data_IF_822647230058
#
_entry.id   IF_822647230058
#
_cell.length_a   1.000
_cell.length_b   1.000
_cell.length_c   1.000
_cell.angle_alpha   90.00
_cell.angle_beta   90.00
_cell.angle_gamma   90.00
#
_symmetry.space_group_name_H-M   'P 1'
#
loop_
_entity.id
_entity.type
_entity.pdbx_description
1 polymer ?
#
# COMPACT_ATOMS: atom_id res chain seq x y z
N UNK A 1 8.18 3.01 -11.08
CA UNK A 1 7.42 4.38 -11.95
C UNK A 1 7.65 4.24 -13.32
N UNK A 2 6.58 4.10 -14.27
CA UNK A 2 6.48 4.27 -15.62
C UNK A 2 7.87 5.20 -16.05
N UNK A 3 8.75 5.12 -16.98
CA UNK A 3 9.91 4.99 -17.55
C UNK A 3 9.43 6.83 -18.41
N UNK A 4 9.74 8.36 -17.60
CA UNK A 4 9.23 9.30 -18.50
C UNK A 4 10.10 9.26 -19.45
N UNK A 5 9.99 9.23 -20.84
CA UNK A 5 10.93 9.09 -21.78
C UNK A 5 10.51 10.38 -22.79
N UNK A 6 10.79 11.58 -23.03
CA UNK A 6 10.46 12.54 -24.08
C UNK A 6 10.83 12.04 -25.61
N UNK A 7 10.62 11.17 -26.45
CA UNK A 7 10.28 10.90 -28.10
C UNK A 7 9.48 11.66 -28.59
N UNK A 8 9.85 12.15 -29.57
CA UNK A 8 9.63 12.90 -30.79
C UNK A 8 8.49 11.96 -31.35
N UNK A 9 7.49 12.96 -32.22
CA UNK A 9 6.20 12.35 -32.36
C UNK A 9 6.78 11.52 -34.02
N UNK A 10 7.61 11.92 -34.32
CA UNK A 10 8.44 11.63 -35.56
C UNK A 10 9.47 10.36 -35.77
N UNK A 11 9.84 9.88 -34.70
CA UNK A 11 11.27 8.89 -34.16
C UNK A 11 11.53 7.79 -34.92
N UNK A 12 9.78 7.33 -35.42
CA UNK A 12 9.87 5.61 -36.44
C UNK A 12 10.87 6.30 -37.72
N UNK A 13 10.03 7.00 -38.42
CA UNK A 13 10.50 7.69 -39.39
C UNK A 13 12.12 7.81 -39.73
N UNK A 14 12.37 8.62 -38.67
CA UNK A 14 13.44 9.49 -38.17
C UNK A 14 14.55 8.12 -38.26
N UNK A 15 14.34 7.01 -37.70
CA UNK A 15 15.44 5.90 -37.02
C UNK A 15 15.05 4.77 -38.31
N UNK A 16 13.89 4.82 -39.34
CA UNK A 16 14.27 3.85 -40.63
C UNK A 16 15.00 4.75 -41.57
N UNK A 17 15.19 6.35 -41.54
CA UNK A 17 15.69 7.05 -42.57
C UNK A 17 17.17 6.02 -43.31
N UNK A 18 17.55 6.12 -44.33
CA UNK A 18 19.15 5.74 -44.62
C UNK A 18 20.28 6.39 -44.00
N UNK A 19 21.09 5.40 -43.61
CA UNK A 19 22.43 6.15 -42.69
C UNK A 19 22.79 7.01 -44.01
N UNK A 20 23.68 6.03 -44.96
CA UNK A 20 24.04 7.31 -45.77
C UNK A 20 23.53 6.41 -47.07
N UNK A 21 23.47 6.53 -48.27
CA UNK A 21 22.62 6.36 -49.64
C UNK A 21 23.59 5.36 -50.57
N UNK A 22 24.91 5.05 -49.87
CA UNK A 22 25.56 3.72 -50.72
C UNK A 22 25.41 3.05 -49.65
N UNK A 23 25.40 2.88 -48.42
CA UNK A 23 25.55 2.11 -47.30
C UNK A 23 24.02 2.47 -46.26
N UNK A 24 22.69 1.97 -46.74
CA UNK A 24 21.96 2.77 -45.64
C UNK A 24 21.24 2.21 -44.63
N UNK A 25 22.36 0.91 -44.43
CA UNK A 25 22.51 0.15 -42.84
C UNK A 25 23.54 0.47 -41.97
N UNK A 26 24.50 1.43 -42.44
CA UNK A 26 25.55 1.42 -42.39
C UNK A 26 26.67 0.93 -41.68
N UNK A 27 27.55 1.61 -40.97
CA UNK A 27 28.70 0.14 -40.43
C UNK A 27 28.57 -0.08 -38.94
N UNK A 28 28.79 -1.83 -38.96
CA UNK A 28 29.24 -2.04 -37.57
C UNK A 28 30.53 -1.96 -37.18
N UNK A 29 31.17 -1.14 -36.04
CA UNK A 29 32.15 -1.44 -35.22
C UNK A 29 31.89 -2.35 -34.38
N UNK A 30 32.63 -3.12 -33.49
CA UNK A 30 32.70 -3.72 -32.34
C UNK A 30 33.31 -2.68 -31.34
N UNK A 31 34.47 -2.28 -31.53
CA UNK A 31 34.71 -0.92 -30.68
C UNK A 31 34.36 -0.03 -30.93
N UNK A 32 33.04 0.29 -31.47
CA UNK A 32 32.27 1.49 -31.49
C UNK A 32 32.04 1.92 -30.11
N UNK A 33 32.00 3.40 -29.20
CA UNK A 33 31.65 3.63 -27.89
C UNK A 33 30.82 3.57 -27.82
N UNK A 34 30.07 4.24 -28.51
CA UNK A 34 28.58 4.46 -28.25
C UNK A 34 27.77 2.66 -28.11
N UNK A 35 28.04 1.80 -28.65
CA UNK A 35 27.69 0.10 -29.02
C UNK A 35 28.06 -0.65 -27.89
N UNK A 36 29.31 -0.36 -27.38
CA UNK A 36 30.44 -0.34 -26.00
C UNK A 36 29.28 -0.08 -24.98
N UNK A 37 28.86 1.09 -24.69
CA UNK A 37 28.38 1.63 -23.21
C UNK A 37 27.06 1.04 -23.23
N UNK A 38 26.13 1.45 -24.55
CA UNK A 38 25.22 0.50 -24.20
C UNK A 38 24.97 -0.81 -23.79
N UNK A 39 25.88 -1.67 -24.29
CA UNK A 39 26.12 -2.74 -23.71
C UNK A 39 26.38 -3.16 -22.33
N UNK A 40 27.08 -2.48 -22.19
CA UNK A 40 27.72 -2.48 -20.49
C UNK A 40 26.47 -2.30 -19.40
N UNK A 41 25.57 -1.11 -19.88
CA UNK A 41 24.59 -0.89 -19.59
C UNK A 41 23.67 -2.18 -18.98
N UNK A 42 23.43 -2.44 -20.38
CA UNK A 42 22.62 -3.82 -20.49
C UNK A 42 23.51 -4.72 -19.71
N UNK A 43 24.20 -4.98 -19.78
CA UNK A 43 24.61 -6.10 -18.80
C UNK A 43 24.67 -6.13 -17.40
N UNK A 44 24.21 -5.00 -17.27
CA UNK A 44 23.47 -4.70 -15.56
C UNK A 44 22.36 -5.19 -15.38
N UNK A 45 21.30 -5.81 -15.87
CA UNK A 45 19.63 -6.71 -16.14
C UNK A 45 20.56 -7.72 -15.61
N UNK A 46 19.25 -8.07 -14.33
CA UNK A 46 19.69 -9.28 -13.71
C UNK A 46 20.70 -9.51 -13.13
N UNK A 47 21.21 -8.62 -12.91
CA UNK A 47 22.41 -8.56 -11.75
C UNK A 47 22.22 -7.62 -10.44
N UNK A 48 23.05 -7.37 -9.26
CA UNK A 48 23.15 -6.56 -7.62
C UNK A 48 22.70 -5.43 -8.62
N UNK A 49 23.49 -4.62 -9.58
CA UNK A 49 23.45 -3.50 -10.30
C UNK A 49 22.31 -2.99 -11.47
N UNK A 50 21.14 -4.16 -11.39
CA UNK A 50 20.22 -3.66 -11.81
C UNK A 50 19.27 -2.34 -11.90
N UNK A 51 19.27 -1.88 -10.33
CA UNK A 51 18.95 -0.40 -10.06
C UNK A 51 19.29 0.69 -10.30
N UNK A 52 21.12 0.34 -10.80
CA UNK A 52 21.64 1.72 -11.23
C UNK A 52 21.49 2.07 -12.64
N UNK A 53 21.03 1.42 -13.86
CA UNK A 53 20.78 1.36 -15.18
C UNK A 53 20.27 2.23 -15.53
N UNK A 54 20.82 3.13 -16.73
CA UNK A 54 20.42 4.30 -16.54
C UNK A 54 19.67 4.25 -18.08
N UNK A 55 18.57 4.51 -17.84
CA UNK A 55 17.45 4.25 -18.89
C UNK A 55 17.26 5.25 -19.97
N UNK A 56 17.88 6.37 -19.43
CA UNK A 56 16.88 7.57 -20.18
C UNK A 56 18.01 7.73 -21.24
N UNK A 57 19.53 7.39 -20.76
CA UNK A 57 20.46 7.41 -21.41
C UNK A 57 20.55 5.94 -22.53
N UNK A 58 20.16 4.74 -21.90
CA UNK A 58 20.19 3.65 -23.10
C UNK A 58 19.19 4.41 -24.70
N UNK A 59 18.18 5.02 -23.94
CA UNK A 59 17.38 5.44 -25.12
C UNK A 59 17.43 6.59 -26.06
N UNK A 60 18.33 7.77 -25.37
CA UNK A 60 19.03 8.27 -26.45
C UNK A 60 20.38 7.67 -27.13
N UNK A 61 21.01 7.05 -26.45
CA UNK A 61 22.15 6.29 -27.20
C UNK A 61 21.71 5.07 -28.43
N UNK A 62 21.07 4.64 -28.10
CA UNK A 62 20.11 3.87 -29.02
C UNK A 62 19.54 4.25 -30.33
N UNK A 63 18.61 5.15 -29.80
CA UNK A 63 17.79 6.33 -31.00
C UNK A 63 19.57 6.84 -31.75
N UNK A 64 20.45 7.66 -31.31
CA UNK A 64 21.98 8.17 -31.78
C UNK A 64 22.25 7.09 -32.86
N UNK A 65 22.44 5.85 -32.04
CA UNK A 65 23.38 4.79 -32.76
C UNK A 65 22.54 4.31 -34.09
N UNK A 66 21.54 3.61 -33.88
CA UNK A 66 20.36 3.74 -34.97
C UNK A 66 20.23 4.48 -35.97
N UNK A 67 20.29 6.00 -35.62
CA UNK A 67 19.77 6.84 -36.71
C UNK A 67 21.51 7.38 -37.52
N UNK A 68 22.29 7.23 -37.17
CA UNK A 68 23.97 7.50 -37.43
C UNK A 68 24.62 6.42 -37.63
N UNK A 69 25.03 5.33 -36.61
CA UNK A 69 26.06 4.42 -36.97
C UNK A 69 25.59 3.53 -37.40
N UNK A 70 24.56 2.68 -36.88
CA UNK A 70 24.61 0.94 -38.09
C UNK A 70 23.38 1.01 -37.40
N UNK A 71 22.13 0.40 -38.36
CA UNK A 71 21.06 -0.47 -38.10
C UNK A 71 21.10 -1.66 -37.71
N UNK A 72 21.15 -2.18 -36.04
CA UNK A 72 21.54 -3.28 -35.36
C UNK A 72 20.49 -3.79 -34.49
N UNK A 73 20.08 -4.90 -35.05
CA UNK A 73 18.71 -5.96 -34.38
C UNK A 73 19.14 -5.82 -32.30
N UNK A 74 20.40 -5.68 -32.58
CA UNK A 74 20.27 -5.99 -31.10
C UNK A 74 20.09 -4.57 -30.10
N UNK A 75 20.61 -3.70 -30.76
CA UNK A 75 20.55 -2.58 -30.25
C UNK A 75 18.77 -1.80 -30.38
N UNK A 76 18.04 -2.00 -31.57
CA UNK A 76 16.77 -2.23 -31.66
C UNK A 76 16.03 -2.45 -30.22
N UNK A 77 16.30 -3.80 -30.01
CA UNK A 77 15.50 -4.65 -28.95
C UNK A 77 16.11 -3.88 -27.34
N UNK A 78 17.22 -3.49 -27.27
CA UNK A 78 17.41 -2.67 -26.07
C UNK A 78 16.52 -0.74 -26.32
N UNK A 79 16.33 -0.37 -27.47
CA UNK A 79 15.12 0.38 -27.52
C UNK A 79 14.00 0.15 -27.43
N UNK A 80 13.60 -1.05 -28.20
CA UNK A 80 12.41 -1.21 -27.68
C UNK A 80 11.84 -1.48 -26.41
N UNK A 81 12.88 -2.29 -25.87
CA UNK A 81 13.01 -2.79 -23.88
C UNK A 81 12.57 -1.61 -23.18
N UNK A 82 13.29 -0.22 -23.18
CA UNK A 82 13.36 0.94 -23.27
C UNK A 82 11.94 1.44 -23.67
N UNK A 83 10.95 1.54 -24.50
CA UNK A 83 10.02 1.99 -25.15
C UNK A 83 9.01 1.26 -24.45
N UNK A 84 9.08 0.03 -23.96
CA UNK A 84 8.09 -0.42 -23.36
C UNK A 84 7.84 -0.55 -21.71
N UNK A 85 9.08 0.15 -21.03
CA UNK A 85 8.96 0.02 -19.73
C UNK A 85 8.39 1.80 -19.52
N UNK A 86 7.61 2.67 -20.97
CA UNK A 86 6.92 3.27 -20.62
C UNK A 86 5.26 3.10 -20.16
N UNK A 87 5.37 1.91 -20.39
CA UNK A 87 3.93 1.13 -20.38
C UNK A 87 2.95 2.08 -21.17
N UNK A 88 3.15 2.96 -22.09
CA UNK A 88 2.28 3.99 -23.13
C UNK A 88 1.53 3.47 -24.54
N UNK A 89 0.31 3.39 -24.51
CA UNK A 89 0.31 2.81 -26.34
C UNK A 89 0.82 3.47 -27.62
N UNK A 90 1.40 5.05 -27.57
CA UNK A 90 2.22 5.63 -27.99
C UNK A 90 3.28 5.10 -28.42
N UNK A 91 3.91 4.41 -27.35
CA UNK A 91 5.46 4.04 -27.37
C UNK A 91 5.68 2.27 -27.97
N UNK A 92 4.43 1.52 -27.77
CA UNK A 92 4.35 -0.01 -27.98
C UNK A 92 3.79 0.19 -29.81
N UNK A 93 3.33 1.43 -30.19
CA UNK A 93 2.66 1.40 -31.29
C UNK A 93 4.35 1.99 -32.23
N UNK A 94 5.05 2.66 -31.65
CA UNK A 94 6.86 3.02 -32.07
C UNK A 94 7.18 1.86 -32.45
N UNK A 95 7.42 1.01 -31.28
CA UNK A 95 7.90 -0.51 -31.06
C UNK A 95 7.92 -1.10 -31.80
N UNK A 96 6.43 -1.56 -32.36
CA UNK A 96 6.25 -2.45 -33.56
C UNK A 96 6.05 -1.72 -34.81
N UNK A 97 6.16 -0.37 -35.07
CA UNK A 97 6.54 0.15 -36.00
C UNK A 97 8.15 0.24 -36.79
N UNK A 98 8.70 0.36 -35.35
CA UNK A 98 10.62 0.23 -36.17
C UNK A 98 10.98 -0.70 -35.89
N UNK A 99 10.04 -2.36 -35.13
CA UNK A 99 10.24 -3.76 -35.73
C UNK A 99 9.63 -3.95 -37.23
N UNK A 100 8.58 -3.77 -37.51
CA UNK A 100 8.04 -3.45 -38.74
C UNK A 100 9.10 -3.34 -39.86
N UNK A 101 9.55 -1.82 -39.76
CA UNK A 101 10.30 -1.16 -40.44
C UNK A 101 11.42 -1.66 -40.31
N UNK A 102 12.51 -1.80 -39.52
CA UNK A 102 13.99 -2.42 -40.00
C UNK A 102 13.61 -4.10 -40.83
N UNK A 103 12.82 -4.74 -40.21
CA UNK A 103 12.27 -5.79 -41.19
C UNK A 103 12.37 -5.62 -42.70
N UNK A 104 11.27 -5.09 -43.03
CA UNK A 104 10.90 -4.17 -44.21
C UNK A 104 12.16 -4.00 -44.88
N UNK A 105 12.73 -2.86 -44.48
CA UNK A 105 13.66 -2.60 -45.16
C UNK A 105 15.37 -2.60 -45.51
N UNK A 106 15.03 -3.37 -44.08
CA UNK A 106 16.64 -3.60 -43.68
C UNK A 106 17.13 -5.05 -43.15
N UNK A 107 15.74 -6.22 -43.66
CA UNK A 107 16.37 -7.22 -43.42
C UNK A 107 17.32 -7.95 -43.19
N UNK A 108 18.18 -7.95 -44.56
CA UNK A 108 19.35 -8.41 -45.04
C UNK A 108 20.35 -7.80 -44.56
N UNK A 109 20.46 -6.29 -44.59
CA UNK A 109 21.20 -5.59 -44.55
C UNK A 109 21.28 -5.42 -42.83
N UNK A 110 20.84 -5.14 -42.16
CA UNK A 110 21.16 -4.95 -40.64
C UNK A 110 21.92 -5.86 -39.97
N UNK A 111 22.80 -5.51 -38.89
CA UNK A 111 23.72 -6.61 -38.21
C UNK A 111 22.84 -6.86 -36.82
N UNK A 112 23.35 -8.26 -36.87
CA UNK A 112 24.28 -8.84 -37.12
C UNK A 112 24.32 -9.58 -38.64
N UNK A 113 25.29 -9.41 -39.41
CA UNK A 113 24.92 -10.12 -40.72
C UNK A 113 25.21 -11.48 -40.55
N UNK A 114 24.26 -12.37 -41.77
CA UNK A 114 23.65 -13.75 -41.34
C UNK A 114 25.07 -14.53 -41.69
N UNK A 115 24.98 -15.51 -40.09
CA UNK A 115 26.51 -16.14 -40.04
C UNK A 115 26.65 -17.93 -40.94
N UNK A 116 27.28 -18.23 -40.58
CA UNK A 116 27.22 -19.91 -41.57
C UNK A 116 25.87 -20.66 -41.43
N UNK A 117 25.07 -20.41 -39.74
CA UNK A 117 23.84 -20.98 -39.84
C UNK A 117 22.86 -19.97 -40.24
N UNK A 118 23.12 -19.16 -41.05
CA UNK A 118 22.16 -18.03 -41.73
C UNK A 118 21.93 -17.15 -41.32
N UNK A 119 19.72 -17.04 -41.49
CA UNK A 119 19.58 -15.89 -40.54
C UNK A 119 18.70 -16.03 -39.00
N UNK A 120 19.03 -17.75 -38.96
CA UNK A 120 18.44 -18.22 -37.99
C UNK A 120 18.25 -17.55 -35.80
N UNK A 121 19.71 -16.38 -36.17
CA UNK A 121 19.95 -16.13 -35.19
C UNK A 121 19.06 -14.67 -35.03
N UNK A 122 18.81 -14.32 -36.64
CA UNK A 122 17.53 -12.93 -36.48
C UNK A 122 16.72 -13.20 -36.45
N UNK A 123 16.19 -14.42 -36.45
CA UNK A 123 14.80 -14.68 -36.83
C UNK A 123 14.40 -15.11 -35.23
N UNK A 124 15.14 -15.77 -34.76
CA UNK A 124 14.74 -16.00 -33.02
C UNK A 124 14.83 -14.55 -32.20
N UNK A 125 16.23 -13.72 -32.78
CA UNK A 125 15.53 -12.26 -31.97
C UNK A 125 14.38 -11.83 -32.54
N UNK A 126 14.01 -11.65 -33.62
CA UNK A 126 12.38 -11.07 -34.25
C UNK A 126 11.46 -11.53 -33.05
N UNK A 127 11.28 -13.45 -33.09
CA UNK A 127 10.43 -13.77 -32.28
C UNK A 127 10.29 -13.35 -30.67
N UNK A 128 11.88 -13.06 -30.53
CA UNK A 128 11.93 -12.40 -28.77
C UNK A 128 11.41 -11.24 -28.90
N UNK A 129 11.44 -10.72 -29.80
CA UNK A 129 10.87 -9.00 -29.75
C UNK A 129 9.26 -9.13 -29.75
N UNK A 130 9.17 -9.83 -30.90
CA UNK A 130 7.07 -9.99 -30.59
C UNK A 130 6.73 -10.79 -29.80
N UNK A 131 7.42 -11.59 -28.81
CA UNK A 131 6.69 -11.57 -27.71
C UNK A 131 6.90 -10.68 -26.32
N UNK A 132 8.40 -10.00 -26.06
CA UNK A 132 7.96 -9.00 -25.73
C UNK A 132 6.81 -8.18 -26.15
N UNK A 133 6.60 -7.91 -27.00
CA UNK A 133 5.32 -6.63 -27.30
C UNK A 133 4.29 -7.13 -27.04
N UNK A 134 4.21 -8.87 -27.28
CA UNK A 134 2.67 -9.32 -26.59
C UNK A 134 3.06 -9.32 -25.11
N UNK A 135 3.72 -9.54 -24.58
CA UNK A 135 3.34 -9.08 -23.11
C UNK A 135 3.26 -8.04 -22.73
N UNK A 136 4.06 -6.95 -23.17
CA UNK A 136 3.65 -5.35 -22.42
C UNK A 136 2.44 -5.06 -23.44
N UNK A 137 1.96 -5.87 -24.37
CA UNK A 137 0.20 -5.04 -25.25
C UNK A 137 -0.48 -5.34 -23.46
N UNK A 138 -0.83 -6.20 -22.89
CA UNK A 138 -1.12 -6.48 -21.71
C UNK A 138 -1.38 -5.60 -20.48
N UNK A 139 0.08 -5.11 -20.40
CA UNK A 139 0.19 -4.09 -19.10
C UNK A 139 0.25 -2.66 -19.54
N UNK A 140 -0.47 -2.29 -20.71
CA UNK A 140 -0.13 -0.80 -21.35
C UNK A 140 -1.21 -0.16 -20.68
N UNK A 141 -0.91 0.77 -20.42
CA UNK A 141 -1.89 2.07 -19.93
C UNK A 141 -2.86 2.52 -20.49
N UNK A 142 -4.30 2.36 -20.06
CA UNK A 142 -5.60 2.26 -20.88
C UNK A 142 -5.40 3.67 -20.85
N UNK A 143 -4.91 4.62 -19.68
CA UNK A 143 -4.83 6.13 -20.07
C UNK A 143 -4.81 6.79 -21.63
N UNK A 144 -3.25 5.82 -21.96
CA UNK A 144 -2.67 6.73 -23.31
C UNK A 144 -3.54 6.35 -24.56
N UNK A 145 -4.34 5.26 -24.25
CA UNK A 145 -4.69 4.56 -25.62
C UNK A 145 -5.20 5.63 -26.17
N UNK A 146 -4.99 5.94 -27.45
CA UNK A 146 -5.30 6.79 -28.55
C UNK A 146 -6.24 5.47 -29.87
N UNK A 147 -6.98 5.69 -30.62
CA UNK A 147 -7.46 5.40 -31.78
C UNK A 147 -6.37 4.97 -32.54
N UNK A 148 -5.78 5.90 -32.96
CA UNK A 148 -4.79 6.26 -33.57
C UNK A 148 -3.38 5.70 -33.45
N UNK A 149 -2.81 5.22 -32.32
CA UNK A 149 -1.68 4.25 -31.85
C UNK A 149 -2.13 2.96 -32.16
N UNK A 150 -3.47 2.55 -31.86
CA UNK A 150 -4.03 0.96 -32.32
C UNK A 150 -3.48 1.10 -33.84
N UNK A 151 -4.52 1.97 -34.94
CA UNK A 151 -4.29 1.83 -36.12
C UNK A 151 -2.98 1.95 -36.71
N UNK A 152 -1.86 2.49 -36.60
CA UNK A 152 -0.51 2.53 -36.48
C UNK A 152 0.02 1.01 -35.88
N UNK A 153 -0.43 0.73 -35.11
CA UNK A 153 -0.03 -0.93 -35.08
C UNK A 153 -0.56 -1.63 -35.39
N UNK A 154 -2.03 -1.86 -35.83
CA UNK A 154 -2.07 -2.38 -36.64
C UNK A 154 -1.58 -2.62 -37.89
N UNK A 155 -1.69 -1.63 -39.17
CA UNK A 155 -0.96 -1.44 -39.38
C UNK A 155 0.67 -1.79 -39.91
N UNK A 156 1.36 -1.62 -39.03
CA UNK A 156 2.83 -2.03 -39.06
C UNK A 156 3.17 -3.96 -39.06
N UNK A 157 1.64 -4.05 -37.88
CA UNK A 157 1.52 -5.82 -37.95
C UNK A 157 1.05 -6.33 -39.18
N UNK A 158 0.34 -5.95 -40.09
CA UNK A 158 0.31 -6.42 -41.45
C UNK A 158 1.32 -6.05 -42.31
N UNK A 159 2.19 -5.09 -42.25
CA UNK A 159 3.30 -4.66 -43.03
C UNK A 159 4.57 -5.95 -42.46
N UNK A 160 4.71 -6.20 -41.19
CA UNK A 160 5.55 -7.12 -40.57
C UNK A 160 4.94 -8.68 -41.25
N UNK A 161 3.41 -8.66 -41.18
CA UNK A 161 2.99 -10.19 -41.60
C UNK A 161 3.26 -10.49 -43.45
N UNK A 162 3.26 -9.24 -44.34
CA UNK A 162 4.21 -9.34 -45.27
C UNK A 162 5.11 -9.52 -45.63
N UNK A 163 5.59 -9.18 -44.54
CA UNK A 163 7.69 -9.60 -45.16
C UNK A 163 7.82 -11.10 -44.33
N UNK A 164 6.80 -11.55 -43.30
CA UNK A 164 7.61 -12.64 -42.77
C UNK A 164 7.29 -13.99 -43.86
N UNK A 165 6.88 -13.85 -44.19
CA UNK A 165 7.22 -14.64 -45.91
C UNK A 165 8.16 -14.78 -46.37
N UNK A 166 8.63 -13.42 -47.13
CA UNK A 166 10.26 -13.30 -47.21
C UNK A 166 11.49 -13.77 -46.48
N UNK A 167 10.98 -13.22 -45.10
CA UNK A 167 12.10 -13.62 -43.93
C UNK A 167 12.10 -14.61 -43.85
N UNK A 168 11.04 -15.49 -44.13
CA UNK A 168 10.74 -16.95 -43.12
C UNK A 168 10.47 -16.91 -41.99
N UNK A 169 9.82 -15.61 -40.62
CA UNK A 169 9.66 -16.01 -39.81
C UNK A 169 8.45 -16.74 -39.52
N UNK A 170 8.58 -16.97 -38.49
CA UNK A 170 7.34 -17.59 -37.91
C UNK A 170 5.96 -17.30 -37.46
N UNK A 171 5.17 -17.55 -37.82
CA UNK A 171 4.21 -16.37 -38.25
C UNK A 171 2.78 -16.67 -37.13
N UNK A 172 3.08 -17.52 -36.16
CA UNK A 172 2.17 -17.73 -35.21
C UNK A 172 2.44 -16.75 -33.74
N UNK A 173 3.89 -16.20 -33.66
CA UNK A 173 3.88 -14.65 -32.70
C UNK A 173 2.73 -13.28 -33.51
N UNK A 174 2.88 -13.40 -34.80
CA UNK A 174 2.72 -12.47 -35.58
C UNK A 174 1.22 -12.63 -35.22
N UNK A 175 0.64 -13.92 -35.89
CA UNK A 175 -1.24 -14.37 -35.47
C UNK A 175 -1.55 -14.16 -34.05
N UNK A 176 -0.97 -14.52 -32.83
CA UNK A 176 -1.18 -14.29 -31.81
C UNK A 176 -1.11 -12.86 -30.94
N UNK A 177 0.10 -12.07 -31.70
CA UNK A 177 -0.36 -10.33 -31.70
C UNK A 177 -1.49 -9.82 -32.13
N UNK A 178 -2.16 -9.94 -33.57
CA UNK A 178 -2.84 -9.75 -34.14
C UNK A 178 -4.23 -9.50 -33.54
N UNK A 179 -4.46 -10.97 -32.88
CA UNK A 179 -5.31 -11.45 -32.26
C UNK A 179 -5.70 -10.70 -30.66
N UNK A 180 -4.24 -10.57 -30.55
CA UNK A 180 -4.76 -9.82 -28.81
C UNK A 180 -4.75 -8.17 -29.10
N UNK A 181 -4.40 -8.04 -30.37
CA UNK A 181 -4.91 -6.29 -30.45
C UNK A 181 -6.44 -6.30 -30.61
N UNK A 182 -6.53 -7.30 -31.65
CA UNK A 182 -7.91 -7.43 -32.08
C UNK A 182 -9.21 -7.28 -31.04
N UNK A 183 -8.49 -7.87 -29.73
CA UNK A 183 -9.32 -7.29 -28.13
C UNK A 183 -9.48 -6.48 -27.82
N UNK A 184 -8.73 -5.18 -28.36
CA UNK A 184 -8.82 -4.02 -27.39
C UNK A 184 -9.68 -3.44 -28.80
N UNK A 185 -10.04 -3.49 -29.86
CA UNK A 185 -11.05 -2.69 -30.94
C UNK A 185 -12.66 -2.86 -30.64
N UNK A 186 -13.08 -3.77 -30.07
CA UNK A 186 -14.23 -4.42 -29.57
C UNK A 186 -14.98 -2.81 -29.18
N UNK A 187 -15.64 -1.59 -29.64
CA UNK A 187 -16.55 -0.80 -29.46
C UNK A 187 -17.43 -1.36 -27.95
N UNK A 188 -17.81 -1.20 -27.24
CA UNK A 188 -18.82 -1.95 -26.34
C UNK A 188 -20.27 -1.90 -26.80
N UNK A 189 -21.04 -2.48 -27.06
CA UNK A 189 -22.45 -3.00 -27.27
C UNK A 189 -23.07 -2.13 -26.12
N UNK A 190 -24.04 -1.37 -26.73
CA UNK A 190 -24.79 -0.58 -25.31
C UNK A 190 -25.43 -1.22 -24.73
N UNK A 191 -25.97 -1.40 -23.39
CA UNK A 191 -26.69 -2.14 -22.83
C UNK A 191 -28.15 -0.82 -23.02
N UNK A 192 -29.05 -1.78 -23.53
CA UNK A 192 -30.21 -1.31 -23.26
C UNK A 192 -31.12 -1.51 -22.23
N UNK A 193 -31.02 0.05 -20.93
CA UNK A 193 -32.18 0.20 -19.74
C UNK A 193 -32.64 1.64 -20.06
N UNK A 194 -33.61 1.57 -20.27
CA UNK A 194 -34.77 2.72 -20.58
C UNK A 194 -33.87 3.96 -19.45
N UNK A 195 -33.71 5.40 -20.03
CA UNK A 195 -33.67 6.31 -19.41
C UNK A 195 -35.46 6.82 -18.78
N UNK A 196 -35.50 7.24 -17.36
CA UNK A 196 -36.34 8.29 -17.16
C UNK A 196 -35.94 9.37 -16.16
N UNK A 197 -35.95 10.48 -16.51
CA UNK A 197 -35.35 11.48 -15.89
C UNK A 197 -35.66 11.81 -14.61
N UNK A 198 -34.95 11.88 -13.33
CA UNK A 198 -34.79 12.91 -12.24
C UNK A 198 -33.65 13.32 -11.52
N UNK A 199 -34.59 14.81 -11.81
CA UNK A 199 -33.35 15.83 -11.26
C UNK A 199 -32.50 15.32 -9.93
N UNK A 200 -30.97 15.74 -9.56
CA UNK A 200 -30.38 16.01 -8.86
C UNK A 200 -30.42 15.31 -7.46
N UNK A 201 -29.37 14.52 -6.69
CA UNK A 201 -28.68 14.21 -5.55
C UNK A 201 -27.71 13.16 -5.82
N UNK A 202 -26.31 14.03 -5.20
CA UNK A 202 -25.00 13.50 -4.70
C UNK A 202 -24.78 12.14 -5.82
N UNK A 203 -24.03 11.70 -6.58
CA UNK A 203 -23.38 10.63 -7.23
C UNK A 203 -22.80 10.06 -6.51
N UNK A 204 -23.09 8.63 -6.51
CA UNK A 204 -22.23 7.67 -5.39
C UNK A 204 -21.71 6.17 -6.51
N UNK A 205 -20.69 7.18 -7.54
CA UNK A 205 -19.71 6.50 -8.07
C UNK A 205 -18.78 5.98 -7.43
N UNK A 206 -18.46 5.86 -6.49
CA UNK A 206 -16.91 5.73 -5.71
C UNK A 206 -16.51 4.16 -5.71
N UNK A 207 -17.57 3.26 -6.14
CA UNK A 207 -17.26 2.38 -6.22
C UNK A 207 -17.07 1.10 -7.44
N UNK A 208 -16.22 1.48 -8.20
CA UNK A 208 -15.60 0.92 -9.41
C UNK A 208 -14.66 -0.31 -8.81
N UNK A 209 -15.14 -1.73 -8.50
CA UNK A 209 -14.07 -2.85 -7.74
C UNK A 209 -13.60 -3.24 -9.07
N UNK A 210 -12.22 -2.51 -9.37
CA UNK A 210 -11.42 -3.05 -10.26
C UNK A 210 -10.79 -4.61 -10.21
N UNK A 211 -10.67 -5.57 -11.67
CA UNK A 211 -10.73 -6.95 -11.38
C UNK A 211 -9.19 -7.18 -10.98
N UNK A 212 -8.28 -8.28 -10.24
CA UNK A 212 -7.20 -8.61 -9.59
C UNK A 212 -6.34 -8.45 -10.23
N UNK A 213 -4.97 -7.93 -9.97
CA UNK A 213 -3.48 -7.74 -11.09
C UNK A 213 -3.24 -9.60 -10.81
N UNK A 214 -2.33 -9.93 -11.83
CA UNK A 214 -2.05 -10.98 -12.03
C UNK A 214 -0.51 -11.30 -10.88
N UNK A 215 -0.46 -12.07 -10.11
CA UNK A 215 0.01 -12.67 -9.20
C UNK A 215 1.84 -11.69 -8.82
N UNK A 216 2.33 -11.57 -10.41
CA UNK A 216 3.43 -11.15 -10.42
C UNK A 216 3.88 -9.49 -9.91
N UNK A 217 2.95 -9.20 -10.39
CA UNK A 217 2.28 -7.73 -10.63
C UNK A 217 2.09 -7.19 -9.11
N UNK A 218 1.58 -8.27 -8.16
CA UNK A 218 1.39 -7.49 -6.65
C UNK A 218 2.13 -7.47 -5.90
N UNK A 219 3.34 -8.69 -6.06
CA UNK A 219 4.99 -9.06 -5.22
C UNK A 219 5.36 -7.61 -5.48
N UNK A 220 5.89 -7.44 -7.29
CA UNK A 220 6.48 -6.13 -7.53
C UNK A 220 5.91 -4.54 -6.66
N UNK A 221 4.40 -4.45 -6.75
CA UNK A 221 3.79 -3.48 -6.39
C UNK A 221 4.09 -3.74 -5.32
N UNK A 222 3.50 -4.36 -3.76
CA UNK A 222 4.28 -4.60 -2.45
C UNK A 222 5.70 -4.44 -2.59
N UNK A 223 6.97 -4.86 -3.14
CA UNK A 223 8.23 -4.35 -3.18
C UNK A 223 8.55 -2.65 -3.32
N UNK A 224 7.74 -2.28 -4.32
CA UNK A 224 7.56 -0.73 -4.46
C UNK A 224 6.99 0.04 -3.25
N UNK A 225 5.94 -0.66 -2.91
CA UNK A 225 5.16 0.31 -1.78
C UNK A 225 6.19 0.04 -0.31
N UNK A 226 6.91 -1.03 -0.43
CA UNK A 226 7.84 -1.30 1.05
C UNK A 226 8.71 -0.38 0.52
N UNK A 227 9.75 -0.35 -0.39
CA UNK A 227 10.79 0.49 -0.74
C UNK A 227 10.32 2.10 -0.32
N UNK A 228 9.25 2.48 -0.89
CA UNK A 228 8.88 4.31 -1.04
C UNK A 228 8.57 4.75 0.57
N UNK A 229 7.76 3.58 1.42
CA UNK A 229 7.67 3.48 2.68
C UNK A 229 9.33 3.62 3.65
N UNK A 230 9.87 2.76 2.84
CA UNK A 230 11.60 3.31 3.79
C UNK A 230 12.40 4.27 3.14
N UNK A 231 12.18 5.07 2.45
CA UNK A 231 12.40 6.60 1.89
C UNK A 231 11.94 7.48 2.09
N UNK A 232 10.23 7.04 2.66
CA UNK A 232 9.99 8.06 3.27
C UNK A 232 10.14 8.13 4.78
N UNK A 233 9.95 6.85 5.28
CA UNK A 233 10.77 7.32 7.01
C UNK A 233 12.73 7.95 7.04
N UNK A 234 13.10 7.49 6.02
CA UNK A 234 14.96 7.83 5.70
C UNK A 234 14.63 9.50 5.51
N UNK A 235 13.60 9.94 5.10
CA UNK A 235 13.53 11.75 4.77
C UNK A 235 13.20 12.40 6.22
N UNK A 236 11.94 11.58 6.29
CA UNK A 236 11.09 12.15 7.80
C UNK A 236 10.62 10.85 8.79
N UNK A 237 11.38 10.98 9.40
CA UNK A 237 10.98 9.80 10.89
C UNK A 237 9.75 9.83 11.68
N UNK A 238 9.36 11.23 11.87
CA UNK A 238 8.54 11.93 12.37
C UNK A 238 6.93 11.37 11.69
N UNK A 239 6.98 12.11 10.02
CA UNK A 239 5.94 11.83 9.48
C UNK A 239 5.40 10.22 9.47
N UNK A 240 4.10 10.05 9.73
CA UNK A 240 3.26 8.71 10.16
C UNK A 240 2.97 8.11 8.60
N UNK A 241 2.93 8.82 7.07
CA UNK A 241 2.96 8.44 6.33
C UNK A 241 3.72 6.83 5.53
N UNK A 242 4.75 7.30 5.80
CA UNK A 242 5.41 6.32 5.72
C UNK A 242 5.38 4.75 6.53
N UNK A 243 4.67 4.54 7.79
CA UNK A 243 4.48 3.88 8.73
C UNK A 243 3.19 3.30 8.00
N UNK A 244 2.38 4.06 7.57
CA UNK A 244 0.75 3.72 7.13
C UNK A 244 1.06 3.16 5.68
N UNK A 245 2.43 3.31 5.35
CA UNK A 245 2.36 2.86 3.64
C UNK A 245 3.07 1.40 3.52
N UNK A 246 3.46 1.37 4.69
CA UNK A 246 4.27 -0.07 5.15
C UNK A 246 3.34 -0.71 5.16
N UNK A 247 2.64 -1.00 6.38
CA UNK A 247 0.98 -1.43 6.63
C UNK A 247 0.44 -1.97 5.60
N UNK A 248 0.31 -0.67 4.89
CA UNK A 248 -0.85 -1.17 3.33
C UNK A 248 0.11 -2.13 2.76
N UNK A 249 1.12 -1.90 2.28
CA UNK A 249 2.54 -3.04 1.63
C UNK A 249 1.73 -4.46 1.96
N UNK A 250 2.13 -4.40 3.34
CA UNK A 250 2.05 -5.42 4.17
C UNK A 250 1.24 -6.80 3.85
N UNK A 251 -0.20 -5.73 4.22
CA UNK A 251 -1.44 -6.25 4.28
C UNK A 251 -2.22 -6.00 3.30
N UNK A 252 -2.56 -5.34 2.15
CA UNK A 252 -3.56 -5.08 1.43
C UNK A 252 -3.84 -6.20 1.05
N UNK A 253 -3.13 -6.78 0.33
CA UNK A 253 -3.48 -8.52 -0.37
C UNK A 253 -3.85 -9.32 0.62
N UNK A 254 -3.96 -8.98 1.81
CA UNK A 254 -4.91 -10.11 2.95
C UNK A 254 -6.01 -10.20 3.04
N UNK A 255 -6.41 -11.46 2.18
CA UNK A 255 -8.09 -11.45 2.63
C UNK A 255 -8.52 -12.44 3.29
N UNK A 256 -7.94 -13.92 3.23
CA UNK A 256 -7.87 -14.47 4.19
C UNK A 256 -6.94 -14.98 5.05
N UNK A 257 -7.14 -15.64 6.17
CA UNK A 257 -6.11 -15.99 7.42
C UNK A 257 -5.80 -17.55 6.65
N UNK A 258 -3.89 -17.21 7.53
CA UNK A 258 -3.50 -18.58 6.79
C UNK A 258 -4.04 -19.66 7.14
N UNK A 259 -3.65 -21.07 6.18
CA UNK A 259 -4.05 -22.33 6.48
C UNK A 259 -3.46 -22.78 8.32
N UNK A 260 -4.45 -23.29 8.58
CA UNK A 260 -4.19 -24.03 10.17
C UNK A 260 -3.55 -25.12 10.16
N UNK A 261 -2.33 -25.75 10.59
CA UNK A 261 -1.97 -26.94 10.50
C UNK A 261 -2.67 -27.59 11.78
N UNK A 262 -2.52 -27.76 12.81
CA UNK A 262 -3.07 -27.95 14.15
C UNK A 262 -3.02 -27.42 15.56
N UNK A 263 -3.93 -27.61 15.96
CA UNK A 263 -4.50 -26.69 17.31
C UNK A 263 -4.09 -25.34 17.32
N UNK A 264 -5.07 -24.64 16.00
CA UNK A 264 -4.69 -23.01 15.73
C UNK A 264 -3.21 -22.79 15.17
N UNK A 265 -2.14 -23.44 14.96
CA UNK A 265 -1.07 -23.37 14.64
C UNK A 265 -1.06 -23.21 12.93
N UNK A 266 0.00 -22.57 12.48
CA UNK A 266 0.19 -22.01 10.97
C UNK A 266 1.81 -22.88 10.35
N UNK A 267 2.12 -22.96 9.83
CA UNK A 267 3.17 -23.10 8.93
C UNK A 267 4.27 -22.19 8.77
N UNK A 268 3.41 -21.18 9.00
CA UNK A 268 4.28 -19.54 9.41
C UNK A 268 5.31 -19.92 10.45
N UNK A 269 6.67 -19.21 9.74
CA UNK A 269 7.61 -19.17 11.34
C UNK A 269 7.57 -17.51 12.28
N UNK A 270 7.68 -17.84 13.16
CA UNK A 270 7.74 -16.74 14.38
C UNK A 270 8.97 -15.77 13.78
N UNK A 271 9.08 -14.74 14.22
CA UNK A 271 10.22 -13.56 14.59
C UNK A 271 11.38 -14.77 16.09
N UNK A 272 12.60 -15.06 15.56
CA UNK A 272 13.06 -14.96 16.55
C UNK A 272 13.01 -14.95 18.00
N UNK A 273 12.95 -15.58 19.36
CA UNK A 273 13.11 -14.89 20.61
C UNK A 273 13.87 -14.20 20.73
N UNK A 274 15.18 -14.57 20.99
CA UNK A 274 16.41 -13.62 20.78
C UNK A 274 16.53 -12.28 20.12
N UNK A 275 15.67 -11.98 19.06
CA UNK A 275 15.51 -10.86 18.60
C UNK A 275 14.62 -10.01 19.17
N UNK A 276 13.40 -11.07 19.64
CA UNK A 276 12.05 -10.03 20.53
C UNK A 276 12.52 -9.61 21.32
N UNK A 277 13.31 -10.46 22.45
CA UNK A 277 13.87 -10.09 23.56
C UNK A 277 14.88 -8.66 23.77
N UNK A 278 15.67 -8.74 22.73
CA UNK A 278 16.71 -7.47 22.55
C UNK A 278 15.81 -6.56 22.43
N UNK A 279 14.50 -6.37 21.66
CA UNK A 279 14.17 -5.46 21.46
C UNK A 279 12.77 -5.10 22.57
N UNK A 280 12.84 -5.93 23.33
CA UNK A 280 12.38 -5.73 24.64
C UNK A 280 12.71 -4.89 26.01
N UNK A 281 14.42 -5.44 26.04
CA UNK A 281 15.40 -4.71 26.73
C UNK A 281 15.78 -3.70 26.58
N UNK A 282 15.90 -3.50 25.02
CA UNK A 282 16.01 -1.50 24.98
C UNK A 282 15.07 -0.95 25.12
N UNK A 283 13.98 -1.42 25.26
CA UNK A 283 12.35 -0.87 25.08
C UNK A 283 12.19 -0.69 26.98
N UNK A 284 12.82 -1.47 28.04
CA UNK A 284 12.67 -1.52 29.17
C UNK A 284 13.63 -0.64 29.63
N UNK A 285 15.31 -0.60 29.07
CA UNK A 285 16.42 -0.02 29.40
C UNK A 285 16.28 1.22 29.23
N UNK A 286 15.05 1.87 28.57
CA UNK A 286 14.68 3.25 28.05
C UNK A 286 15.97 3.38 27.33
N UNK A 287 16.78 2.59 25.97
CA UNK A 287 17.74 2.86 25.32
C UNK A 287 16.87 3.24 24.07
N UNK A 288 16.20 4.05 23.69
CA UNK A 288 15.36 4.33 22.64
C UNK A 288 16.21 5.07 21.53
N UNK A 289 16.55 4.61 20.77
CA UNK A 289 17.13 5.41 19.59
C UNK A 289 16.17 5.08 18.18
N UNK A 290 16.01 6.35 17.40
CA UNK A 290 15.24 6.02 16.59
C UNK A 290 15.47 4.97 15.12
N UNK A 291 17.10 4.56 15.29
CA UNK A 291 17.24 2.98 14.60
C UNK A 291 16.68 2.02 15.21
N UNK A 292 16.50 1.92 16.54
CA UNK A 292 15.48 1.01 17.09
C UNK A 292 14.49 0.93 16.25
N UNK A 293 13.26 1.53 16.48
CA UNK A 293 12.15 1.97 15.64
C UNK A 293 12.33 0.94 14.18
N UNK A 294 13.22 1.56 13.76
CA UNK A 294 13.56 1.16 11.84
C UNK A 294 13.93 -0.59 11.74
N UNK A 295 14.72 -1.05 12.95
CA UNK A 295 15.03 -2.18 12.71
C UNK A 295 13.86 -3.29 13.33
N UNK A 296 12.65 -2.72 14.44
CA UNK A 296 11.67 -3.10 14.54
C UNK A 296 10.63 -3.32 13.20
N UNK A 297 10.59 -2.49 12.54
CA UNK A 297 9.99 -1.96 11.06
C UNK A 297 10.16 -3.10 10.12
N UNK A 298 11.70 -3.35 9.86
CA UNK A 298 12.15 -4.31 8.95
C UNK A 298 12.19 -6.11 9.69
N UNK A 299 12.06 -6.11 10.97
CA UNK A 299 11.43 -7.48 11.34
C UNK A 299 10.06 -7.51 11.39
N UNK A 300 9.36 -6.42 10.96
CA UNK A 300 7.29 -6.43 10.99
C UNK A 300 7.57 -6.95 9.26
N UNK A 301 8.55 -5.80 8.53
CA UNK A 301 8.18 -6.30 7.00
C UNK A 301 8.41 -7.44 6.85
N UNK A 302 9.43 -8.39 7.54
CA UNK A 302 9.96 -9.42 7.22
C UNK A 302 8.81 -10.64 7.42
N UNK A 303 8.12 -10.44 9.16
CA UNK A 303 7.01 -11.07 9.60
C UNK A 303 5.56 -10.58 9.60
N UNK A 304 4.61 -10.30 8.68
CA UNK A 304 3.84 -9.79 8.35
C UNK A 304 2.56 -9.78 9.32
N UNK A 305 2.53 -11.12 9.96
CA UNK A 305 1.83 -11.54 10.48
C UNK A 305 2.00 -11.19 12.59
N UNK A 306 2.90 -10.66 12.62
CA UNK A 306 4.03 -10.46 13.46
C UNK A 306 3.36 -8.92 14.19
N UNK A 307 1.75 -9.31 14.95
CA UNK A 307 1.42 -7.89 15.43
C UNK A 307 1.63 -7.41 16.05
N UNK A 308 2.94 -7.96 17.68
CA UNK A 308 3.40 -7.92 18.40
C UNK A 308 4.52 -6.82 18.27
N UNK A 309 5.42 -7.07 17.14
CA UNK A 309 6.59 -5.91 16.93
C UNK A 309 6.12 -4.86 16.08
N UNK A 310 4.38 -4.57 15.63
CA UNK A 310 3.78 -3.02 15.40
C UNK A 310 3.46 -3.02 16.75
N UNK A 311 3.16 -3.02 17.77
CA UNK A 311 3.10 -2.58 19.14
C UNK A 311 4.51 -2.02 20.28
N UNK A 312 5.42 -3.04 19.67
CA UNK A 312 6.70 -2.36 20.11
C UNK A 312 7.41 -1.44 19.29
N UNK A 313 7.21 -1.13 18.14
CA UNK A 313 7.33 -0.04 16.67
C UNK A 313 6.48 1.02 17.64
N UNK A 314 4.86 0.87 17.82
CA UNK A 314 4.35 2.17 18.78
C UNK A 314 4.84 2.71 20.01
N UNK A 315 5.23 1.32 20.44
CA UNK A 315 5.88 2.25 22.31
C UNK A 315 6.82 2.82 21.90
N UNK A 316 7.68 2.66 20.90
CA UNK A 316 9.26 3.23 20.75
C UNK A 316 8.80 4.78 19.91
N UNK A 317 7.60 4.65 19.17
CA UNK A 317 7.53 5.89 18.76
C UNK A 317 6.97 6.66 19.03
N UNK A 318 5.62 6.40 20.46
CA UNK A 318 5.54 7.10 21.78
C UNK A 318 6.17 7.74 22.75
N UNK A 319 7.34 6.69 22.53
CA UNK A 319 8.59 7.37 23.88
C UNK A 319 9.53 8.13 23.32
N UNK A 320 9.58 8.05 21.97
CA UNK A 320 10.25 9.00 21.30
C UNK A 320 9.36 10.25 20.98
N UNK A 321 8.35 10.56 21.34
CA UNK A 321 7.30 11.60 21.30
C UNK A 321 6.89 12.36 19.96
N UNK A 322 6.60 10.74 19.07
CA UNK A 322 6.18 10.33 17.89
C UNK A 322 4.46 10.05 17.90
N UNK A 323 3.91 10.71 18.68
CA UNK A 323 2.24 10.44 18.86
C UNK A 323 1.78 10.17 17.54
N UNK A 324 1.86 10.51 16.48
CA UNK A 324 1.17 11.06 15.48
C UNK A 324 1.28 9.49 14.84
N UNK A 325 3.03 8.79 14.77
CA UNK A 325 3.25 7.66 14.68
C UNK A 325 2.75 6.40 15.30
N UNK A 326 3.05 6.65 16.44
CA UNK A 326 2.00 5.66 17.37
C UNK A 326 0.73 5.15 16.89
N UNK A 327 0.03 6.63 17.00
CA UNK A 327 -1.10 6.39 16.78
C UNK A 327 -1.94 5.69 15.23
N UNK A 328 -0.87 5.87 14.06
CA UNK A 328 -1.02 5.66 12.85
C UNK A 328 -0.81 4.38 12.90
N UNK A 329 0.43 3.65 13.70
CA UNK A 329 0.39 2.48 13.46
C UNK A 329 -0.55 1.66 14.27
N UNK A 330 -1.30 1.78 15.34
CA UNK A 330 -2.10 1.21 15.68
C UNK A 330 -3.18 0.72 14.93
N UNK A 331 -3.72 2.23 14.49
CA UNK A 331 -5.13 2.40 13.36
C UNK A 331 -4.79 1.22 12.03
N UNK A 332 -3.79 1.12 11.84
CA UNK A 332 -3.63 0.32 10.71
C UNK A 332 -3.72 -1.15 11.35
N UNK A 333 -3.03 -1.95 12.37
CA UNK A 333 -3.48 -2.90 13.13
C UNK A 333 -4.98 -3.19 13.58
N UNK A 334 -5.89 -2.29 14.15
CA UNK A 334 -7.03 -2.28 14.05
C UNK A 334 -7.76 -2.61 13.08
N UNK A 335 -7.31 -1.88 12.03
CA UNK A 335 -8.12 -2.17 10.71
C UNK A 335 -8.01 -3.64 10.43
N UNK A 336 -6.96 -3.95 10.05
CA UNK A 336 -6.02 -5.58 10.05
C UNK A 336 -7.14 -6.80 10.97
N UNK A 337 -6.78 -6.43 11.87
CA UNK A 337 -7.90 -7.60 12.65
C UNK A 337 -9.19 -7.12 12.51
N UNK A 338 -9.65 -6.16 12.28
CA UNK A 338 -11.62 -5.66 11.62
C UNK A 338 -11.63 -6.87 10.96
N UNK A 339 -10.60 -6.17 9.80
CA UNK A 339 -10.66 -7.07 8.36
C UNK A 339 -10.38 -8.83 8.50
N UNK A 340 -9.97 -9.01 9.48
CA UNK A 340 -9.42 -10.22 9.80
C UNK A 340 -9.47 -11.12 11.15
N UNK A 341 -10.61 -11.20 11.79
CA UNK A 341 -10.80 -11.63 12.89
C UNK A 341 -10.39 -12.65 13.57
N UNK A 342 -9.71 -13.67 13.05
CA UNK A 342 -9.09 -15.02 12.93
C UNK A 342 -7.94 -14.64 12.92
N UNK A 343 -6.67 -14.17 13.05
CA UNK A 343 -5.64 -13.34 13.26
C UNK A 343 -5.76 -13.41 15.25
N UNK A 344 -6.66 -12.93 15.69
CA UNK A 344 -6.29 -13.37 17.05
C UNK A 344 -6.30 -14.61 17.52
N UNK A 345 -6.96 -15.45 16.90
CA UNK A 345 -6.67 -17.12 17.28
C UNK A 345 -6.07 -17.62 16.87
N UNK A 346 -4.96 -17.24 16.16
CA UNK A 346 -3.83 -18.04 15.63
C UNK A 346 -2.58 -18.36 16.08
N UNK A 347 -1.41 -19.03 15.88
CA UNK A 347 -0.19 -19.42 16.07
C UNK A 347 0.52 -19.49 15.59
N UNK A 348 2.20 -19.06 15.38
CA UNK A 348 3.00 -19.58 14.68
C UNK A 348 3.04 -21.09 14.47
N UNK A 349 4.17 -21.74 14.03
CA UNK A 349 4.40 -22.73 13.96
C UNK A 349 5.26 -23.26 15.41
N UNK A 350 5.94 -22.18 16.03
CA UNK A 350 6.25 -23.02 17.27
C UNK A 350 5.69 -22.64 18.57
N UNK A 351 4.37 -22.50 18.22
CA UNK A 351 3.08 -21.92 19.21
C UNK A 351 3.00 -20.48 19.66
N UNK A 352 3.70 -19.39 19.20
CA UNK A 352 3.34 -18.15 19.40
C UNK A 352 2.48 -17.92 18.77
N UNK A 353 1.72 -16.74 19.68
CA UNK A 353 0.51 -16.13 19.14
C UNK A 353 0.85 -15.21 18.42
N UNK A 354 0.02 -14.68 16.83
CA UNK A 354 0.07 -13.58 16.31
C UNK A 354 0.17 -12.45 17.08
N UNK A 355 -1.35 -12.48 17.86
CA UNK A 355 -1.45 -11.80 18.81
C UNK A 355 -2.12 -11.66 20.53
N UNK A 356 -0.88 -11.57 20.79
CA UNK A 356 -0.98 -11.85 22.54
C UNK A 356 -2.02 -10.65 23.50
N UNK A 357 -1.73 -11.33 24.78
CA UNK A 357 -2.81 -10.39 25.09
C UNK A 357 -2.82 -8.99 25.35
N UNK A 358 -1.59 -8.69 25.50
CA UNK A 358 -1.44 -7.01 25.98
C UNK A 358 -1.29 -6.26 24.12
N UNK A 359 -1.42 -6.78 23.33
CA UNK A 359 -1.21 -6.60 22.01
C UNK A 359 -2.67 -5.85 21.70
N UNK A 360 -3.86 -6.91 21.79
CA UNK A 360 -5.21 -6.96 22.13
C UNK A 360 -6.04 -6.42 22.26
N UNK A 361 -5.32 -5.90 23.81
CA UNK A 361 -5.61 -4.84 24.61
C UNK A 361 -5.43 -3.48 24.16
N UNK A 362 -4.10 -3.25 23.18
CA UNK A 362 -3.55 -2.12 22.64
C UNK A 362 -4.00 -1.71 21.03
N UNK A 363 -4.59 -2.60 20.15
CA UNK A 363 -5.38 -2.74 19.25
C UNK A 363 -6.79 -2.04 19.43
N UNK A 364 -7.14 -2.98 20.40
CA UNK A 364 -8.64 -2.40 21.04
C UNK A 364 -8.86 -1.00 21.66
N UNK A 365 -7.87 -0.67 22.21
CA UNK A 365 -8.18 0.67 22.50
C UNK A 365 -8.16 0.62 23.99
N UNK A 366 -8.56 -0.35 24.79
CA UNK A 366 -8.40 -0.75 25.91
C UNK A 366 -7.55 -0.25 26.88
N UNK A 367 -6.26 -0.11 26.63
CA UNK A 367 -5.17 0.49 27.82
C UNK A 367 -5.22 2.33 27.14
N UNK A 368 -5.75 2.81 25.99
CA UNK A 368 -6.66 4.14 25.86
C UNK A 368 -7.57 4.72 26.17
N UNK A 369 -9.07 3.31 26.56
CA UNK A 369 -9.88 4.01 27.43
C UNK A 369 -10.09 3.89 28.63
N UNK A 370 -8.41 3.58 29.13
CA UNK A 370 -7.78 3.79 31.19
C UNK A 370 -7.08 5.22 30.97
N UNK A 371 -7.35 5.55 29.67
CA UNK A 371 -6.65 7.24 29.84
C UNK A 371 -7.53 8.24 29.29
N UNK A 372 -8.98 8.05 28.49
CA UNK A 372 -9.45 8.78 27.77
C UNK A 372 -11.00 8.57 27.96
N UNK A 373 -11.26 7.17 28.34
CA UNK A 373 -12.97 6.99 28.87
C UNK A 373 -13.31 7.98 29.80
N UNK A 374 -13.40 9.71 30.08
CA UNK A 374 -14.57 9.73 30.50
C UNK A 374 -15.45 10.53 29.33
N UNK A 375 -16.87 9.58 29.55
CA UNK A 375 -17.48 9.87 28.08
C UNK A 375 -18.57 11.12 28.53
N UNK A 376 -17.87 11.76 29.57
CA UNK A 376 -18.52 13.07 30.01
C UNK A 376 -17.30 14.42 29.80
N UNK A 377 -17.61 15.61 28.38
CA UNK A 377 -15.99 16.34 28.43
C UNK A 377 -16.47 17.77 29.70
N UNK A 378 -17.58 17.48 30.35
CA UNK A 378 -18.15 18.15 31.41
C UNK A 378 -16.79 17.90 32.52
N UNK A 379 -16.54 16.78 32.98
CA UNK A 379 -15.26 16.27 34.10
C UNK A 379 -14.46 16.26 33.52
N UNK A 380 -13.76 16.73 32.34
CA UNK A 380 -12.38 16.73 32.04
C UNK A 380 -11.53 17.61 33.10
N UNK A 381 -11.74 18.16 33.22
CA UNK A 381 -10.83 20.07 34.16
C UNK A 381 -11.15 19.31 35.91
N UNK A 382 -11.66 18.12 36.36
CA UNK A 382 -12.39 18.09 37.37
C UNK A 382 -11.07 16.68 37.77
N UNK A 383 -11.13 15.54 36.33
CA UNK A 383 -10.05 14.97 36.15
C UNK A 383 -8.45 15.31 36.58
N UNK A 384 -8.19 16.41 35.22
CA UNK A 384 -6.68 17.16 35.62
C UNK A 384 -6.70 17.63 37.70
N UNK A 385 -7.91 18.31 37.87
CA UNK A 385 -7.25 18.94 39.03
C UNK A 385 -7.30 17.83 40.06
N UNK A 386 -7.82 16.48 39.96
CA UNK A 386 -7.57 15.26 41.35
C UNK A 386 -6.07 14.64 40.88
N UNK A 387 -6.01 14.54 39.38
CA UNK A 387 -4.76 13.43 38.63
C UNK A 387 -3.44 14.46 39.69
N UNK A 388 -3.83 16.04 39.44
CA UNK A 388 -2.98 17.31 40.40
C UNK A 388 -2.14 16.65 41.67
N UNK A 389 -3.93 16.67 42.61
CA UNK A 389 -3.83 16.75 43.77
C UNK A 389 -3.32 15.33 44.13
N UNK A 390 -3.54 14.53 43.60
CA UNK A 390 -2.96 12.98 43.98
C UNK A 390 -1.59 12.51 43.76
N UNK A 391 -0.74 13.25 42.57
CA UNK A 391 0.33 13.73 42.13
C UNK A 391 1.26 14.49 43.68
N UNK A 392 0.89 15.48 43.73
CA UNK A 392 1.26 16.74 45.18
C UNK A 392 0.91 16.00 46.04
N UNK A 393 -0.07 15.69 46.76
CA UNK A 393 -0.51 15.74 47.86
C UNK A 393 -0.95 14.56 48.43
N UNK A 394 -1.29 13.58 47.77
CA UNK A 394 -1.38 12.10 47.68
C UNK A 394 -2.70 11.40 48.67
N UNK A 395 -2.91 10.54 48.44
CA UNK A 395 -4.84 9.53 48.29
C UNK A 395 -5.43 10.07 49.16
N UNK A 396 -4.99 10.93 50.24
CA UNK A 396 -5.99 11.35 51.65
C UNK A 396 -6.83 12.75 50.86
N UNK A 397 -6.04 13.16 50.37
CA UNK A 397 -6.57 14.69 49.78
C UNK A 397 -7.74 14.57 49.04
N UNK A 398 -7.11 13.24 48.18
CA UNK A 398 -8.36 12.84 47.04
C UNK A 398 -9.75 12.35 47.22
N UNK A 399 -9.62 11.71 48.36
CA UNK A 399 -11.18 11.23 49.13
C UNK A 399 -11.52 11.96 49.97
N UNK A 400 -11.06 13.09 50.89
CA UNK A 400 -11.62 14.33 51.34
C UNK A 400 -12.21 15.39 50.01
N UNK A 401 -11.22 15.52 48.78
CA UNK A 401 -12.10 16.25 47.82
C UNK A 401 -13.48 15.46 47.15
N UNK A 402 -13.31 14.11 47.28
CA UNK A 402 -14.56 13.60 46.53
C UNK A 402 -15.65 13.66 47.90
N UNK A 403 -14.95 13.64 49.01
CA UNK A 403 -16.45 13.66 49.94
C UNK A 403 -16.91 15.28 50.10
N UNK A 404 -16.08 16.15 49.52
CA UNK A 404 -16.66 17.66 49.57
C UNK A 404 -17.44 17.70 48.38
N UNK A 405 -17.27 16.71 46.87
CA UNK A 405 -17.91 16.74 45.92
C UNK A 405 -19.25 16.28 46.10
N UNK A 406 -18.80 14.90 46.91
CA UNK A 406 -20.77 14.19 47.47
C UNK A 406 -21.53 14.99 48.51
N UNK A 407 -21.11 16.28 49.02
CA UNK A 407 -22.10 17.10 49.60
C UNK A 407 -22.11 18.40 49.31
N UNK A 408 -21.58 18.67 48.01
CA UNK A 408 -21.89 19.80 47.43
C UNK A 408 -22.98 19.54 46.20
N UNK A 409 -23.08 17.83 45.53
CA UNK A 409 -23.97 17.61 44.56
C UNK A 409 -24.88 17.19 45.15
N UNK A 410 -26.09 17.37 44.89
CA UNK A 410 -27.82 16.95 45.34
C UNK A 410 -27.78 16.09 44.25
N UNK A 411 -27.74 15.65 43.23
CA UNK A 411 -27.77 14.75 41.85
C UNK A 411 -27.15 13.43 41.96
N UNK A 412 -27.34 12.63 41.44
CA UNK A 412 -26.71 11.18 41.92
C UNK A 412 -25.69 11.31 40.65
N UNK A 413 -26.08 11.63 39.48
CA UNK A 413 -25.63 11.44 38.09
C UNK A 413 -24.36 12.11 38.29
N UNK A 414 -24.21 13.81 38.91
CA UNK A 414 -22.92 14.28 39.22
C UNK A 414 -21.87 13.25 40.06
N UNK A 415 -22.83 13.20 41.33
CA UNK A 415 -21.94 12.05 42.38
C UNK A 415 -21.23 10.97 41.64
N UNK A 416 -22.05 9.96 40.84
CA UNK A 416 -21.54 8.64 40.46
C UNK A 416 -20.20 9.51 39.11
N UNK A 417 -20.64 10.29 38.55
CA UNK A 417 -19.11 10.25 38.00
C UNK A 417 -18.13 10.88 38.51
N UNK A 418 -18.03 11.58 39.39
CA UNK A 418 -17.21 12.32 40.67
C UNK A 418 -16.44 11.17 41.10
N UNK A 419 -17.41 10.27 41.62
CA UNK A 419 -17.34 8.72 42.26
C UNK A 419 -16.31 7.77 41.17
N UNK A 420 -16.28 7.45 39.95
CA UNK A 420 -16.10 7.13 38.98
C UNK A 420 -14.61 7.24 38.97
N UNK A 421 -14.34 8.76 38.12
CA UNK A 421 -13.01 9.72 38.58
C UNK A 421 -12.38 8.99 39.90
N UNK A 422 -12.88 8.93 40.52
CA UNK A 422 -11.85 9.24 41.92
C UNK A 422 -11.33 7.68 42.16
N UNK A 423 -12.05 6.19 41.55
CA UNK A 423 -12.12 5.00 41.32
C UNK A 423 -11.05 4.76 40.51
N UNK A 424 -11.24 5.42 39.37
CA UNK A 424 -9.97 5.13 38.04
C UNK A 424 -8.68 5.82 38.35
N UNK A 425 -8.70 6.89 39.31
CA UNK A 425 -7.04 7.34 39.84
C UNK A 425 -6.92 6.37 40.92
N UNK A 426 -7.57 6.22 41.68
CA UNK A 426 -7.29 5.02 42.70
C UNK A 426 -6.74 4.31 42.74
N UNK A 427 -7.43 3.05 41.74
CA UNK A 427 -7.21 2.24 40.44
C UNK A 427 -6.00 2.20 39.93
N UNK A 428 -5.46 3.66 39.22
CA UNK A 428 -4.08 3.56 38.93
C UNK A 428 -3.33 3.91 39.58
N UNK A 429 -3.34 3.77 41.04
CA UNK A 429 -2.27 3.96 41.74
C UNK A 429 -1.97 2.57 42.84
N UNK A 430 -2.93 1.15 42.40
CA UNK A 430 -2.45 -0.11 43.36
C UNK A 430 -3.81 0.01 44.26
N UNK A 431 -4.61 0.86 44.13
CA UNK A 431 -5.51 0.61 45.37
C UNK A 431 -7.35 0.03 45.34
N UNK A 432 -6.82 -1.07 43.94
CA UNK A 432 -8.08 -1.67 43.35
C UNK A 432 -9.04 -2.17 44.33
N UNK A 433 -9.15 -2.68 45.11
CA UNK A 433 -10.48 -3.02 46.48
C UNK A 433 -10.78 -2.10 46.42
N UNK A 434 -10.22 -0.68 46.48
CA UNK A 434 -10.91 1.05 47.08
C UNK A 434 -11.85 1.13 45.88
N UNK A 435 -11.12 1.02 44.31
CA UNK A 435 -11.75 1.32 43.08
C UNK A 435 -12.81 0.18 43.18
N UNK A 436 -13.04 -0.79 43.33
CA UNK A 436 -13.91 -2.27 43.00
C UNK A 436 -14.91 -1.71 44.12
N UNK A 437 -14.67 -1.66 45.26
CA UNK A 437 -15.92 -0.93 46.29
C UNK A 437 -16.52 -0.01 45.51
N UNK A 438 -15.73 1.63 45.25
CA UNK A 438 -16.78 2.17 44.52
C UNK A 438 -17.48 2.41 43.41
N UNK A 439 -17.07 1.44 42.48
CA UNK A 439 -17.74 0.96 41.52
C UNK A 439 -18.83 0.32 41.81
N UNK A 440 -18.70 -0.77 42.68
CA UNK A 440 -20.00 -1.36 42.57
C UNK A 440 -21.13 -0.64 43.58
N UNK A 441 -20.62 0.48 44.48
CA UNK A 441 -21.28 1.10 45.37
C UNK A 441 -21.83 2.46 43.94
N UNK A 442 -21.35 2.74 42.80
CA UNK A 442 -21.93 3.71 41.84
C UNK A 442 -23.01 2.62 40.93
N UNK A 443 -22.78 1.60 40.94
CA UNK A 443 -23.64 0.49 40.01
C UNK A 443 -24.73 -0.16 40.81
N UNK A 444 -24.75 0.09 42.20
CA UNK A 444 -25.90 -0.10 43.08
C UNK A 444 -27.17 0.95 42.77
N UNK A 445 -26.23 2.31 43.23
CA UNK A 445 -26.93 3.58 42.76
C UNK A 445 -27.88 3.72 41.53
N UNK A 446 -27.21 3.42 40.79
CA UNK A 446 -27.20 3.39 39.38
C UNK A 446 -28.83 2.44 38.93
N UNK A 447 -28.32 1.26 39.15
CA UNK A 447 -29.84 0.53 39.21
C UNK A 447 -30.72 0.64 40.15
N UNK A 448 -30.97 1.24 41.05
CA UNK A 448 -32.07 1.53 42.37
C UNK A 448 -32.39 3.01 41.85
N UNK A 449 -31.69 3.68 41.08
CA UNK A 449 -32.26 5.58 40.80
C UNK A 449 -32.92 5.29 39.75
N UNK A 450 -34.14 5.72 39.88
CA UNK A 450 -34.81 6.27 38.68
C UNK A 450 -34.66 7.34 37.87
N UNK A 451 -34.96 7.48 36.44
CA UNK A 451 -34.72 8.60 35.42
C UNK A 451 -34.89 10.07 35.74
N UNK A 452 -35.90 10.09 36.73
CA UNK A 452 -36.45 11.18 37.75
C UNK A 452 -35.43 11.37 38.11
N UNK A 453 -34.87 10.49 39.27
CA UNK A 453 -34.43 10.80 40.90
C UNK A 453 -32.89 11.42 40.06
N UNK A 454 -32.74 10.28 38.98
CA UNK A 454 -31.42 10.96 38.89
C UNK A 454 -30.62 11.88 37.89
N UNK A 455 -31.39 12.79 37.46
CA UNK A 455 -30.93 14.19 36.60
C UNK A 455 -32.33 15.01 37.31
N UNK A 456 -32.58 15.77 38.55
CA UNK A 456 -34.14 16.26 38.91
C UNK A 456 -34.18 17.79 38.13
N UNK A 457 -32.96 18.21 37.61
CA UNK A 457 -33.34 19.92 37.03
C UNK A 457 -33.76 19.80 35.46
N UNK A 458 -33.12 18.42 35.08
CA UNK A 458 -33.35 18.67 33.30
C UNK A 458 -35.24 17.97 33.59
N UNK A 459 -35.22 17.06 34.82
CA UNK A 459 -37.05 16.50 34.38
C UNK A 459 -37.51 17.60 35.19
N UNK A 460 -37.57 18.43 35.69
CA UNK A 460 -38.24 19.76 36.07
C UNK A 460 -38.61 20.62 35.13
N UNK A 461 -37.14 20.98 34.08
CA UNK A 461 -37.93 21.72 32.92
C UNK A 461 -38.67 20.59 31.83
N UNK A 462 -38.35 19.12 31.80
CA UNK A 462 -38.98 18.74 31.12
C UNK A 462 -40.47 18.60 31.70
N UNK A 463 -40.88 18.98 32.90
CA UNK A 463 -42.37 18.43 33.16
C UNK A 463 -42.61 20.14 33.48
N UNK A 464 -41.92 21.07 33.43
CA UNK A 464 -42.59 22.23 33.20
C UNK A 464 -43.32 22.82 31.48
N UNK A 465 -42.57 21.99 30.47
CA UNK A 465 -43.05 21.88 29.21
C UNK A 465 -44.12 21.12 29.06
N UNK A 466 -44.35 20.28 30.17
CA UNK A 466 -45.11 19.31 29.61
C UNK A 466 -46.41 19.00 30.36
N UNK A 467 -46.90 19.70 31.11
CA UNK A 467 -48.09 20.20 31.74
C UNK A 467 -49.25 18.93 31.95
N UNK A 468 -48.34 18.06 32.85
CA UNK A 468 -48.57 16.94 33.35
C UNK A 468 -47.57 15.89 34.08
N UNK A 469 -47.62 15.60 35.09
CA UNK A 469 -46.55 14.65 35.70
C UNK A 469 -46.77 12.81 35.41
N UNK A 470 -47.50 12.66 34.39
CA UNK A 470 -47.78 10.90 35.16
C UNK A 470 -47.57 10.66 33.21
N UNK A 471 -46.54 11.29 32.64
CA UNK A 471 -46.31 10.64 31.31
C UNK A 471 -44.80 9.52 31.07
N UNK A 472 -43.99 10.16 31.92
CA UNK A 472 -42.51 9.10 32.59
C UNK A 472 -42.93 8.20 32.81
N UNK A 473 -43.33 6.80 32.61
CA UNK A 473 -43.42 5.97 33.00
C UNK A 473 -42.03 5.09 32.90
N UNK A 474 -40.92 4.66 33.88
CA UNK A 474 -40.16 4.47 33.71
C UNK A 474 -40.25 2.78 33.08
N UNK A 475 -40.06 3.15 31.74
CA UNK A 475 -39.48 1.26 31.81
C UNK A 475 -38.39 0.71 32.49
N UNK A 476 -39.00 -0.37 33.19
CA UNK A 476 -38.01 -1.23 34.45
C UNK A 476 -38.01 -2.09 33.42
N UNK A 477 -36.80 -2.30 32.75
CA UNK A 477 -36.01 -3.84 32.22
C UNK A 477 -35.16 -4.26 33.41
#
# INVERSE_FOLDING_TARGET
MPLVIEVPADIVPLLLAPIEPEQPAGYFDIEDETYQAIDQEMIKLGGLREASIDWPYIDEASRQYLARQCKHLRILGHLQGVWLRTRQWARWADAMGLLAGVVELYWDSAHPKPGPTGYLAKRKQIKRLLEELGQALSGLDRSSFAPVHQAMAEQALLDLARCAVAAKLDPAPIEALQRQLAKYSEPPVPESANQAPSSGVLNPTLFTRTSAPPVGSEREQRRALLAMAEQLNQQDLYDPVGYQLRRFGLWAHLHAAPAITRDRRTELSAVPQDIVDAYQEALGANALEPALLLRIEKSVAASPYWLRGSYLAAQVASRLAMDDVALAVRRCCERLVCRLPALLELNFSDGTPFVDAPTQAWISGADQREGTSSAVPEYAGLRDELVTQLNTEGVEVVLLRLQALHAAHEAPRQRSHTTVIAADLLGARGLSWLADDLYAGVARVMRETSAQAWEPELYQKLAQHLGNPSLIKAVQE
#
